data_IF_672202383738
#
_entry.id   IF_672202383738
#
_cell.length_a   1.000
_cell.length_b   1.000
_cell.length_c   1.000
_cell.angle_alpha   90.00
_cell.angle_beta   90.00
_cell.angle_gamma   90.00
#
_symmetry.space_group_name_H-M   'P 1'
#
loop_
_entity.id
_entity.type
_entity.pdbx_description
1 polymer ?
#
# COMPACT_ATOMS: atom_id res chain seq x y z
N UNK A 1 13.45 -16.54 25.54
CA UNK A 1 12.42 -16.69 24.39
C UNK A 1 11.38 -15.81 24.93
N UNK A 2 11.33 -16.09 25.98
CA UNK A 2 9.75 -15.43 26.96
C UNK A 2 9.30 -14.07 27.01
N UNK A 3 10.56 -13.58 27.29
CA UNK A 3 10.63 -11.58 26.76
C UNK A 3 10.10 -11.24 25.17
N UNK A 4 11.10 -11.99 24.22
CA UNK A 4 10.62 -11.64 22.72
C UNK A 4 9.32 -11.72 22.97
N UNK A 5 8.92 -13.09 23.38
CA UNK A 5 7.54 -13.09 23.10
C UNK A 5 6.12 -12.52 23.55
N UNK A 6 6.72 -12.26 24.64
CA UNK A 6 5.87 -11.08 25.46
C UNK A 6 5.76 -9.66 25.22
N UNK A 7 7.03 -9.50 24.78
CA UNK A 7 6.61 -8.06 23.55
C UNK A 7 6.22 -7.93 22.40
N UNK A 8 6.85 -9.14 21.10
CA UNK A 8 5.34 -8.89 20.10
C UNK A 8 3.97 -9.15 20.38
N UNK A 9 3.85 -9.92 21.58
CA UNK A 9 2.13 -10.17 21.68
C UNK A 9 1.72 -8.35 22.05
N UNK A 10 2.53 -7.84 22.91
CA UNK A 10 1.73 -6.40 23.10
C UNK A 10 1.92 -5.55 22.58
N UNK A 11 2.83 -5.67 21.17
CA UNK A 11 3.11 -4.82 20.16
C UNK A 11 3.40 -5.43 18.75
N UNK A 12 2.81 -6.38 18.53
CA UNK A 12 2.67 -6.60 17.25
C UNK A 12 1.41 -6.03 16.02
N UNK A 13 0.47 -5.78 16.96
CA UNK A 13 -0.91 -4.98 16.35
C UNK A 13 -0.94 -3.57 16.37
N UNK A 14 0.01 -2.67 16.90
CA UNK A 14 0.83 -1.19 16.98
C UNK A 14 1.14 -1.59 15.77
N UNK A 15 2.16 -1.97 16.02
CA UNK A 15 3.62 -2.10 14.58
C UNK A 15 2.85 -2.09 13.42
N UNK A 16 1.82 -3.17 12.78
CA UNK A 16 1.29 -3.50 11.65
C UNK A 16 0.10 -2.79 11.58
N UNK A 17 -0.80 -2.20 12.24
CA UNK A 17 -1.61 -0.57 11.76
C UNK A 17 -1.18 0.67 12.01
N UNK A 18 0.18 0.29 12.74
CA UNK A 18 0.82 2.40 12.73
C UNK A 18 1.84 2.09 10.91
N UNK A 19 2.27 0.54 10.82
CA UNK A 19 3.44 0.61 9.47
C UNK A 19 1.74 0.96 8.16
N UNK A 20 0.58 0.24 8.40
CA UNK A 20 -0.68 0.65 7.32
C UNK A 20 -1.27 2.04 7.35
N UNK A 21 -1.15 2.47 8.78
CA UNK A 21 -1.63 3.86 8.76
C UNK A 21 -0.91 4.76 8.10
N UNK A 22 0.80 4.71 8.52
CA UNK A 22 1.84 5.44 7.97
C UNK A 22 1.91 5.57 6.08
N UNK A 23 1.26 3.84 5.87
CA UNK A 23 1.17 3.67 4.23
C UNK A 23 -0.07 4.41 3.59
N UNK A 24 -0.98 4.60 4.53
CA UNK A 24 -2.08 5.24 3.70
C UNK A 24 -1.80 6.72 3.72
N UNK A 25 -1.34 6.87 5.02
CA UNK A 25 -1.38 8.61 5.07
C UNK A 25 -0.37 8.55 3.42
N UNK A 26 1.10 8.79 3.44
CA UNK A 26 2.11 8.38 2.29
C UNK A 26 1.13 8.08 1.31
N UNK A 27 -0.07 7.31 0.97
CA UNK A 27 -0.37 6.86 -0.09
C UNK A 27 -1.81 8.23 -0.76
N UNK A 28 -2.29 8.58 0.23
CA UNK A 28 -3.30 9.71 0.24
C UNK A 28 -2.02 11.24 -0.55
N UNK A 29 -1.12 11.55 0.57
CA UNK A 29 -0.25 12.20 -0.02
C UNK A 29 0.05 12.61 -1.80
N UNK A 30 0.66 11.16 -2.01
CA UNK A 30 0.97 11.41 -3.30
C UNK A 30 -0.13 11.41 -4.30
N UNK A 31 -1.40 10.74 -3.92
CA UNK A 31 -2.30 10.75 -4.77
C UNK A 31 -2.69 12.29 -5.51
N UNK A 32 -2.94 13.21 -4.49
CA UNK A 32 -3.27 14.27 -4.34
C UNK A 32 -1.87 14.99 -5.16
N UNK A 33 -0.83 14.77 -4.53
CA UNK A 33 0.50 15.60 -5.87
C UNK A 33 -0.03 15.04 -6.98
N UNK A 34 0.07 13.67 -7.86
CA UNK A 34 0.02 13.91 -8.54
C UNK A 34 -1.56 14.00 -9.53
N UNK A 35 -2.71 14.13 -8.49
CA UNK A 35 -4.16 15.00 -9.38
C UNK A 35 -3.44 16.23 -9.59
N UNK A 36 -2.68 16.79 -8.95
CA UNK A 36 -2.52 18.42 -8.71
C UNK A 36 -1.38 18.59 -10.25
N UNK A 37 -0.32 17.81 -9.83
CA UNK A 37 0.07 17.75 -11.21
C UNK A 37 -0.38 17.45 -12.89
N UNK A 38 -1.29 16.40 -12.66
CA UNK A 38 -1.65 16.18 -14.02
C UNK A 38 -2.86 17.39 -14.39
N UNK A 39 -3.35 17.81 -13.41
CA UNK A 39 -4.14 19.05 -14.23
C UNK A 39 -3.47 20.39 -14.58
N UNK A 40 -2.10 20.40 -13.97
CA UNK A 40 -1.07 21.78 -14.26
C UNK A 40 -0.45 21.14 -15.44
N UNK A 41 -0.29 20.13 -15.85
CA UNK A 41 0.84 19.72 -17.25
C UNK A 41 0.23 20.48 -18.51
N UNK A 42 0.95 20.96 -18.68
CA UNK A 42 1.11 20.95 -20.24
C UNK A 42 2.20 20.57 -20.61
N UNK A 43 1.45 19.82 -22.17
CA UNK A 43 2.61 18.59 -23.05
C UNK A 43 3.70 19.21 -24.29
N UNK A 44 2.80 20.65 -24.10
CA UNK A 44 3.86 21.08 -25.09
C UNK A 44 5.35 21.52 -24.91
N UNK A 45 5.90 22.36 -23.90
CA UNK A 45 7.11 22.27 -22.92
C UNK A 45 7.78 21.31 -22.86
N UNK A 46 7.31 20.16 -23.06
CA UNK A 46 8.58 18.71 -23.24
C UNK A 46 9.31 18.58 -24.62
N UNK A 47 10.40 19.24 -24.80
CA UNK A 47 11.26 18.74 -25.90
C UNK A 47 11.08 17.11 -26.37
N UNK A 48 11.40 16.65 -25.48
CA UNK A 48 11.64 14.51 -25.67
C UNK A 48 10.11 14.27 -25.16
N UNK A 49 9.85 12.83 -25.73
CA UNK A 49 9.10 11.70 -25.33
C UNK A 49 9.44 11.69 -24.13
N UNK A 50 10.72 11.31 -23.60
CA UNK A 50 11.45 10.36 -22.55
C UNK A 50 11.16 11.73 -21.16
N UNK A 51 11.67 12.76 -21.61
CA UNK A 51 11.52 14.14 -20.67
C UNK A 51 10.06 14.02 -19.76
N UNK A 52 9.03 13.96 -21.03
CA UNK A 52 7.49 14.12 -20.58
C UNK A 52 7.10 12.19 -19.63
N UNK A 53 7.95 11.43 -20.12
CA UNK A 53 7.57 10.34 -19.07
C UNK A 53 8.29 9.98 -17.97
N UNK A 54 9.52 10.49 -18.04
CA UNK A 54 10.21 10.48 -16.59
C UNK A 54 9.09 11.67 -15.80
N UNK A 55 8.85 12.50 -15.98
CA UNK A 55 7.87 13.13 -15.18
C UNK A 55 6.40 12.93 -15.20
N UNK A 56 5.81 12.03 -15.95
CA UNK A 56 4.62 11.67 -15.76
C UNK A 56 4.63 10.36 -15.16
N UNK A 57 5.89 9.48 -14.96
CA UNK A 57 5.98 8.11 -14.41
C UNK A 57 6.38 8.57 -12.46
N UNK A 58 6.68 9.99 -12.17
CA UNK A 58 7.61 10.13 -11.35
C UNK A 58 6.36 9.50 -9.76
N UNK A 59 6.81 9.04 -9.21
CA UNK A 59 5.80 8.83 -7.78
C UNK A 59 5.01 7.79 -8.22
N UNK A 60 4.80 7.14 -9.63
CA UNK A 60 3.83 6.05 -9.64
C UNK A 60 4.32 4.84 -9.15
N UNK A 61 5.71 4.62 -9.10
CA UNK A 61 6.40 3.89 -8.29
C UNK A 61 5.87 3.25 -7.01
N UNK A 62 5.94 4.33 -6.32
CA UNK A 62 5.56 4.57 -4.41
C UNK A 62 4.22 4.01 -4.80
N UNK A 63 3.08 4.73 -5.26
CA UNK A 63 1.51 4.08 -5.35
C UNK A 63 1.43 2.71 -5.89
N UNK A 64 1.86 2.19 -6.82
CA UNK A 64 2.19 0.58 -7.24
C UNK A 64 2.94 -0.01 -5.54
N UNK A 65 4.38 0.04 -5.23
CA UNK A 65 4.96 -0.45 -4.41
C UNK A 65 4.13 -0.03 -2.96
N UNK A 66 2.58 0.43 -2.72
CA UNK A 66 1.65 0.56 -1.55
C UNK A 66 1.47 -0.50 -1.65
N UNK A 67 0.30 -0.11 -2.94
CA UNK A 67 -0.74 -0.95 -3.67
C UNK A 67 -0.44 -2.51 -3.51
N UNK A 68 0.62 -2.82 -3.87
CA UNK A 68 1.53 -4.43 -3.92
C UNK A 68 1.60 -4.88 -2.25
N UNK A 69 2.25 -4.32 -1.50
CA UNK A 69 3.00 -4.25 -0.16
C UNK A 69 2.09 -4.34 1.19
N UNK A 70 1.14 -3.43 0.99
CA UNK A 70 0.02 -3.30 1.96
C UNK A 70 -1.09 -4.81 2.37
N UNK A 71 -0.95 -5.45 1.16
CA UNK A 71 -2.01 -7.10 1.57
C UNK A 71 -1.18 -8.20 2.21
N UNK A 72 0.31 -7.48 2.02
CA UNK A 72 1.14 -8.66 2.33
C UNK A 72 1.84 -8.20 4.12
N UNK A 73 1.13 -6.89 4.38
CA UNK A 73 1.86 -6.75 5.76
C UNK A 73 0.70 -7.22 6.57
N UNK A 74 -0.53 -7.03 6.02
CA UNK A 74 -1.67 -7.50 6.91
C UNK A 74 -1.48 -8.87 7.06
N UNK A 75 -1.35 -9.53 5.70
CA UNK A 75 -1.40 -11.01 5.80
C UNK A 75 -0.24 -11.44 7.05
N UNK A 76 0.98 -10.43 7.15
CA UNK A 76 1.79 -10.89 7.89
C UNK A 76 1.36 -10.67 9.36
N UNK A 77 0.80 -9.88 9.73
CA UNK A 77 -0.24 -9.66 10.91
C UNK A 77 -0.86 -10.83 11.51
N UNK A 78 -1.71 -11.31 10.39
CA UNK A 78 -2.24 -12.95 10.63
C UNK A 78 -1.36 -13.95 10.79
N UNK A 79 -0.65 -14.08 10.18
CA UNK A 79 0.47 -15.11 10.42
C UNK A 79 1.11 -14.75 12.00
N UNK A 80 1.48 -13.82 12.14
CA UNK A 80 2.10 -13.70 13.71
C UNK A 80 1.15 -14.00 14.92
N UNK A 81 0.00 -13.03 14.39
CA UNK A 81 -1.36 -13.42 15.75
C UNK A 81 -1.21 -15.23 15.80
N UNK A 82 -1.65 -15.68 14.73
CA UNK A 82 -1.58 -17.25 14.59
C UNK A 82 -0.82 -18.04 15.44
N UNK A 83 0.44 -17.23 15.34
CA UNK A 83 1.95 -18.00 15.85
C UNK A 83 1.35 -17.66 17.18
N UNK A 84 1.71 -16.45 17.32
CA UNK A 84 0.96 -16.51 18.83
C UNK A 84 0.06 -17.10 19.77
N UNK A 85 -0.48 -16.86 19.42
CA UNK A 85 -1.97 -18.00 19.75
C UNK A 85 -1.73 -19.47 20.12
N UNK A 86 -1.23 -20.12 19.23
CA UNK A 86 -0.88 -21.20 19.39
C UNK A 86 0.62 -21.51 20.13
N UNK A 87 1.64 -20.25 20.14
CA UNK A 87 2.19 -21.11 21.19
C UNK A 87 1.97 -20.50 22.56
N UNK A 88 0.88 -20.05 23.26
CA UNK A 88 0.10 -19.73 24.23
C UNK A 88 -0.73 -20.90 24.54
N UNK A 89 -1.20 -21.68 23.57
CA UNK A 89 -1.74 -22.72 23.61
C UNK A 89 -0.55 -24.01 24.24
N UNK A 90 0.12 -23.74 23.48
CA UNK A 90 1.22 -25.19 24.07
C UNK A 90 1.94 -24.77 25.26
N UNK A 91 1.66 -23.74 25.88
CA UNK A 91 2.10 -23.71 27.44
C UNK A 91 1.16 -23.23 28.47
N UNK A 92 0.38 -23.39 27.58
CA UNK A 92 -1.17 -23.22 29.21
C UNK A 92 -1.70 -24.17 29.88
N UNK A 93 -0.44 -25.51 29.36
CA UNK A 93 -0.54 -26.76 30.17
C UNK A 93 -2.12 -27.54 30.66
N UNK A 94 -3.11 -27.05 30.00
CA UNK A 94 -4.25 -27.95 30.10
C UNK A 94 -5.42 -26.92 30.07
N UNK A 95 -5.53 -25.70 30.50
CA UNK A 95 -6.11 -24.57 31.25
C UNK A 95 -6.21 -23.76 29.87
N UNK A 96 -7.11 -23.95 29.33
CA UNK A 96 -7.48 -23.18 27.74
C UNK A 96 -8.90 -22.14 28.13
N UNK A 97 -8.39 -21.39 27.95
CA UNK A 97 -9.50 -19.48 27.79
C UNK A 97 -9.34 -19.66 26.22
N UNK A 98 -10.73 -20.11 26.00
CA UNK A 98 -10.96 -20.26 24.35
C UNK A 98 -11.58 -18.86 24.23
N UNK A 99 -12.27 -18.04 24.77
CA UNK A 99 -12.27 -16.46 24.44
C UNK A 99 -11.18 -15.70 24.27
N UNK A 100 -9.99 -15.40 25.53
CA UNK A 100 -8.99 -14.95 25.01
C UNK A 100 -8.52 -15.69 23.73
N UNK A 101 -8.37 -16.90 23.07
CA UNK A 101 -8.18 -17.26 21.58
C UNK A 101 -8.44 -16.55 20.55
N UNK A 102 -9.68 -16.19 20.66
CA UNK A 102 -11.02 -15.56 20.04
C UNK A 102 -10.25 -14.39 19.94
N UNK A 103 -10.42 -13.87 20.62
CA UNK A 103 -9.91 -12.22 20.61
C UNK A 103 -8.92 -11.88 20.02
N UNK A 104 -7.47 -12.84 20.14
CA UNK A 104 -6.17 -12.99 19.55
C UNK A 104 -6.43 -13.11 17.95
N UNK A 105 -7.29 -14.05 17.81
CA UNK A 105 -7.49 -14.35 16.10
C UNK A 105 -8.27 -13.09 16.07
N UNK A 106 -8.70 -12.71 16.80
CA UNK A 106 -10.07 -11.14 15.43
C UNK A 106 -9.25 -10.02 15.50
N UNK A 107 -8.63 -9.93 16.28
CA UNK A 107 -7.31 -9.09 16.00
C UNK A 107 -6.52 -9.03 14.86
N UNK A 108 -6.05 -10.17 14.51
CA UNK A 108 -4.86 -10.66 13.38
C UNK A 108 -5.62 -10.38 12.32
N UNK A 109 -7.16 -11.03 12.22
CA UNK A 109 -8.21 -10.41 10.84
C UNK A 109 -8.32 -9.19 10.73
N UNK A 110 -8.68 -8.43 11.82
CA UNK A 110 -8.87 -6.99 11.43
C UNK A 110 -7.36 -6.27 10.51
N UNK A 111 -5.41 -6.55 10.74
CA UNK A 111 -4.96 -6.10 10.22
C UNK A 111 -4.98 -6.23 8.98
N UNK A 112 -5.79 -7.31 8.03
CA UNK A 112 -5.44 -8.29 6.85
C UNK A 112 -6.44 -7.04 6.10
N UNK A 113 -7.94 -6.92 6.82
CA UNK A 113 -8.98 -5.97 6.38
C UNK A 113 -8.41 -4.43 6.30
N UNK A 114 -7.47 -4.23 7.21
CA UNK A 114 -7.02 -2.66 7.30
C UNK A 114 -6.04 -3.09 5.74
N UNK A 115 -5.10 -4.22 6.09
CA UNK A 115 -4.08 -4.04 4.40
C UNK A 115 -4.97 -4.06 3.30
N UNK A 116 -6.05 -4.55 2.89
CA UNK A 116 -7.00 -4.81 1.62
C UNK A 116 -7.54 -3.34 1.38
N UNK A 117 -7.71 -2.82 2.23
CA UNK A 117 -8.47 -1.20 2.38
C UNK A 117 -7.37 -0.21 2.13
N UNK A 118 -5.82 -0.57 2.29
CA UNK A 118 -5.19 0.64 1.88
C UNK A 118 -4.80 0.16 0.02
N UNK A 119 -4.87 -1.31 0.17
CA UNK A 119 -4.42 -1.35 -1.50
C UNK A 119 -5.25 -1.38 -2.62
N UNK A 120 -6.60 -1.60 -2.06
CA UNK A 120 -7.54 -1.15 -3.22
C UNK A 120 -7.46 0.19 -3.71
N UNK A 121 -7.62 1.43 -3.10
CA UNK A 121 -7.69 2.37 -3.15
C UNK A 121 -6.70 3.04 -4.24
N UNK A 122 -4.99 2.10 -3.92
CA UNK A 122 -4.18 2.36 -4.45
C UNK A 122 -3.51 1.56 -5.69
N UNK A 123 -3.91 0.87 -6.19
CA UNK A 123 -4.11 0.20 -7.18
C UNK A 123 -5.16 0.49 -7.86
N UNK A 124 -6.23 1.10 -7.50
CA UNK A 124 -7.24 1.97 -8.53
C UNK A 124 -6.71 3.18 -9.60
N UNK A 125 -6.40 3.89 -8.02
CA UNK A 125 -5.43 5.11 -8.52
C UNK A 125 -4.38 4.83 -9.25
N UNK A 126 -3.36 3.95 -8.85
CA UNK A 126 -2.46 3.61 -9.73
C UNK A 126 -2.69 3.23 -11.62
N UNK A 127 -3.50 2.21 -11.35
CA UNK A 127 -4.40 1.86 -12.79
C UNK A 127 -4.87 3.05 -13.76
N UNK A 128 -5.17 4.28 -12.93
CA UNK A 128 -5.93 5.56 -13.41
C UNK A 128 -4.96 6.40 -13.95
N UNK A 129 -3.77 6.59 -13.07
CA UNK A 129 -2.86 7.20 -13.35
C UNK A 129 -1.65 7.02 -14.51
N UNK A 130 -1.29 5.78 -14.60
CA UNK A 130 -1.68 5.09 -15.99
C UNK A 130 -1.79 4.97 -17.35
N UNK A 131 -3.49 4.95 -16.84
CA UNK A 131 -4.06 5.70 -17.98
C UNK A 131 -3.90 6.86 -18.64
N UNK A 132 -3.49 8.15 -17.58
CA UNK A 132 -3.55 9.03 -18.29
C UNK A 132 -1.82 9.45 -18.77
N UNK A 133 -0.95 8.70 -18.00
CA UNK A 133 0.56 8.50 -18.38
C UNK A 133 0.52 8.67 -20.17
N UNK A 134 -0.59 7.49 -20.44
CA UNK A 134 -0.26 7.08 -22.32
C UNK A 134 -1.54 8.20 -22.91
N UNK A 135 -2.31 8.34 -22.46
CA UNK A 135 -3.07 9.53 -23.02
C UNK A 135 -2.17 10.95 -23.37
N UNK A 136 -1.47 11.21 -22.01
CA UNK A 136 -0.35 12.72 -22.41
C UNK A 136 0.56 12.41 -23.48
N UNK A 137 1.32 10.82 -23.60
CA UNK A 137 2.51 10.46 -24.88
C UNK A 137 1.47 10.15 -25.79
N UNK A 138 0.59 10.04 -25.82
CA UNK A 138 -0.46 10.29 -27.32
C UNK A 138 -0.57 11.30 -27.74
N UNK A 139 -0.92 12.11 -26.90
CA UNK A 139 -1.19 13.39 -26.84
C UNK A 139 0.09 14.59 -27.59
N UNK A 140 0.92 14.30 -27.19
CA UNK A 140 2.55 15.26 -27.28
C UNK A 140 2.76 14.49 -28.77
N UNK A 141 3.02 13.28 -29.32
CA UNK A 141 3.25 12.72 -30.21
C UNK A 141 2.28 13.21 -31.57
N UNK A 142 0.87 13.19 -31.08
CA UNK A 142 -0.40 13.81 -32.02
C UNK A 142 0.64 15.38 -32.31
N UNK A 143 0.78 16.24 -31.27
CA UNK A 143 1.02 17.41 -31.88
C UNK A 143 2.36 17.82 -32.54
N UNK A 144 3.34 17.10 -32.27
CA UNK A 144 5.18 16.55 -33.01
C UNK A 144 4.54 16.44 -34.51
N UNK A 145 3.80 15.01 -34.56
CA UNK A 145 3.43 14.85 -36.03
C UNK A 145 2.42 15.46 -36.78
N UNK A 146 1.70 16.29 -36.70
CA UNK A 146 1.52 17.61 -37.02
C UNK A 146 1.59 18.93 -37.36
N UNK A 147 3.24 18.86 -36.64
CA UNK A 147 4.40 20.02 -36.57
C UNK A 147 5.72 19.86 -38.02
N UNK A 148 5.45 18.12 -38.11
CA UNK A 148 6.14 17.68 -39.43
C UNK A 148 5.33 17.53 -40.51
N UNK A 149 4.48 17.69 -40.66
CA UNK A 149 3.29 17.55 -41.83
C UNK A 149 3.00 18.86 -42.86
#
# INVERSE_FOLDING_TARGET
MDQLFQFLQNYIDYIILGLLSLMSVVLVWKIIERIMFYKGLDVKIYQTQEELEIDLTTNLTTISTIGANAPYIGLLGTVIGILLTFYELGHAGGDIDAASIMVHLSLALKATAAGILVAIPAMMFYSGFNRKVDENKLKWQALHARKAA
#
